data_IF_862957287909
#
_entry.id   IF_862957287909
#
_cell.length_a   1.000
_cell.length_b   1.000
_cell.length_c   1.000
_cell.angle_alpha   90.00
_cell.angle_beta   90.00
_cell.angle_gamma   90.00
#
_symmetry.space_group_name_H-M   'P 1'
#
loop_
_entity.id
_entity.type
_entity.pdbx_description
1 polymer ?
#
# COMPACT_ATOMS: atom_id res chain seq x y z
N UNK A 1 -22.49 8.23 -13.95
CA UNK A 1 -21.10 8.44 -14.99
C UNK A 1 -20.77 9.26 -15.47
N UNK A 2 -19.86 9.97 -15.79
CA UNK A 2 -20.10 11.15 -16.64
C UNK A 2 -19.67 10.24 -18.25
N UNK A 3 -19.91 10.56 -19.52
CA UNK A 3 -20.05 10.22 -20.51
C UNK A 3 -18.67 10.15 -21.40
N UNK A 4 -17.91 11.05 -20.49
CA UNK A 4 -16.25 11.90 -21.49
C UNK A 4 -15.39 10.60 -20.04
N UNK A 5 -15.74 10.27 -19.42
CA UNK A 5 -15.06 9.19 -18.75
C UNK A 5 -14.32 7.44 -19.14
N UNK A 6 -15.64 6.93 -20.37
CA UNK A 6 -15.29 5.53 -20.89
C UNK A 6 -14.72 5.96 -22.46
N UNK A 7 -14.35 6.91 -22.60
CA UNK A 7 -13.99 7.38 -24.33
C UNK A 7 -12.25 7.09 -23.98
N UNK A 8 -11.05 7.39 -23.33
CA UNK A 8 -9.89 6.75 -23.20
C UNK A 8 -9.10 5.93 -23.28
N UNK A 9 -9.68 4.91 -22.52
CA UNK A 9 -9.47 3.27 -22.54
C UNK A 9 -10.25 3.13 -23.89
N UNK A 10 -11.05 2.54 -24.38
CA UNK A 10 -11.44 2.26 -25.55
C UNK A 10 -10.68 3.13 -26.72
N UNK A 11 -10.48 4.55 -26.60
CA UNK A 11 -9.63 5.09 -27.68
C UNK A 11 -8.01 4.54 -27.95
N UNK A 12 -7.35 3.80 -26.64
CA UNK A 12 -6.20 3.24 -26.56
C UNK A 12 -5.97 1.54 -26.70
N UNK A 13 -7.45 0.99 -26.48
CA UNK A 13 -7.26 -0.26 -26.73
C UNK A 13 -7.22 -0.68 -25.00
N UNK A 14 -7.07 0.09 -24.19
CA UNK A 14 -7.22 -0.77 -23.10
C UNK A 14 -8.35 -1.78 -22.44
N UNK A 15 -7.78 -2.46 -21.73
CA UNK A 15 -9.21 -3.39 -21.06
C UNK A 15 -9.44 -2.94 -19.79
N UNK A 16 -8.71 -2.62 -19.17
CA UNK A 16 -8.74 -1.22 -17.76
C UNK A 16 -7.86 -0.24 -17.76
N UNK A 17 -8.35 0.38 -17.15
CA UNK A 17 -7.76 1.91 -16.53
C UNK A 17 -6.40 1.48 -16.16
N UNK A 18 -5.00 1.94 -16.91
CA UNK A 18 -3.68 1.60 -16.74
C UNK A 18 -3.35 2.70 -15.36
N UNK A 19 -3.99 3.63 -15.07
CA UNK A 19 -3.59 4.09 -13.51
C UNK A 19 -4.38 4.42 -12.64
N UNK A 20 -5.46 3.47 -12.70
CA UNK A 20 -6.26 3.47 -11.62
C UNK A 20 -5.42 3.76 -10.11
N UNK A 21 -6.34 4.37 -9.00
CA UNK A 21 -5.23 4.88 -7.96
C UNK A 21 -5.75 3.46 -6.64
N UNK A 22 -7.18 2.37 -7.34
CA UNK A 22 -7.32 1.82 -6.32
C UNK A 22 -5.87 0.52 -6.62
N UNK A 23 -5.25 0.34 -4.94
CA UNK A 23 -4.82 -0.19 -4.98
C UNK A 23 -4.56 -1.83 -5.54
N UNK A 24 -4.03 -2.52 -6.58
CA UNK A 24 -3.80 -4.08 -7.05
C UNK A 24 -2.61 -4.58 -6.97
N UNK A 25 -2.69 -5.83 -6.45
CA UNK A 25 -1.37 -6.57 -6.80
C UNK A 25 -0.78 -7.01 -8.02
N UNK A 26 -1.62 -6.88 -9.18
CA UNK A 26 -0.99 -7.04 -10.37
C UNK A 26 -0.20 -5.48 -11.06
N UNK A 27 -0.38 -4.32 -10.52
CA UNK A 27 0.31 -3.59 -11.17
C UNK A 27 1.05 -3.34 -9.93
N UNK A 28 1.93 -4.11 -8.81
CA UNK A 28 2.73 -4.09 -8.15
C UNK A 28 3.95 -3.92 -9.26
N UNK A 29 4.95 -2.77 -9.34
CA UNK A 29 6.13 -2.31 -9.34
C UNK A 29 7.28 -2.65 -8.72
N UNK A 30 8.17 -3.48 -9.04
CA UNK A 30 9.42 -4.36 -8.14
C UNK A 30 10.21 -2.96 -8.86
N UNK A 31 10.26 -2.13 -7.88
CA UNK A 31 11.66 -0.59 -7.78
C UNK A 31 12.59 -1.21 -7.04
N UNK A 32 13.80 -0.47 -7.21
CA UNK A 32 14.84 -0.81 -6.09
C UNK A 32 14.62 -0.88 -4.69
N UNK A 33 13.64 0.44 -3.93
CA UNK A 33 13.57 0.04 -3.19
C UNK A 33 12.28 -0.91 -2.30
N UNK A 34 11.12 -0.80 -3.56
CA UNK A 34 9.84 -1.51 -3.31
C UNK A 34 10.46 -3.54 -3.48
N UNK A 35 11.01 -3.53 -4.32
CA UNK A 35 12.13 -5.21 -4.15
C UNK A 35 12.52 -5.55 -2.78
N UNK A 36 13.47 -4.68 -2.68
CA UNK A 36 14.09 -4.98 -1.06
C UNK A 36 13.15 -4.66 -0.06
N UNK A 37 12.00 -3.92 -0.32
CA UNK A 37 11.07 -3.76 1.31
C UNK A 37 10.11 -5.58 0.88
N UNK A 38 9.95 -5.88 -0.13
CA UNK A 38 9.00 -7.03 -0.29
C UNK A 38 9.80 -8.08 0.30
N UNK A 39 11.29 -8.13 -0.22
CA UNK A 39 12.24 -9.49 -0.05
C UNK A 39 12.14 -9.39 1.60
N UNK A 40 12.55 -8.24 2.49
CA UNK A 40 12.77 -8.18 3.43
C UNK A 40 11.51 -8.46 4.09
N UNK A 41 10.59 -7.99 4.03
CA UNK A 41 9.05 -8.53 4.72
C UNK A 41 8.55 -10.03 4.47
N UNK A 42 8.60 -9.90 3.22
CA UNK A 42 8.65 -11.82 2.96
C UNK A 42 9.05 -12.79 3.35
N UNK A 43 10.97 -12.67 3.67
CA UNK A 43 12.16 -13.46 4.42
C UNK A 43 11.43 -13.19 5.71
N UNK A 44 11.19 -12.37 6.62
CA UNK A 44 10.68 -12.15 7.91
C UNK A 44 9.48 -13.00 8.28
N UNK A 45 8.54 -12.79 7.74
CA UNK A 45 7.25 -13.65 7.49
C UNK A 45 7.78 -14.95 6.99
N UNK A 46 8.33 -15.19 6.55
CA UNK A 46 9.08 -16.93 6.19
C UNK A 46 9.94 -17.66 7.71
N UNK A 47 10.40 -16.42 8.25
CA UNK A 47 10.86 -17.19 8.99
C UNK A 47 9.70 -16.36 10.21
N UNK A 48 9.13 -16.61 10.59
CA UNK A 48 7.71 -16.29 11.46
C UNK A 48 8.07 -15.23 12.38
N UNK A 49 8.70 -14.11 12.00
CA UNK A 49 9.08 -13.07 12.65
C UNK A 49 7.60 -12.17 13.20
N UNK A 50 7.92 -11.88 14.58
CA UNK A 50 6.58 -11.47 15.35
C UNK A 50 6.20 -9.70 14.48
N UNK A 51 7.01 -9.15 15.22
CA UNK A 51 6.80 -7.63 14.40
C UNK A 51 7.42 -7.17 13.05
N UNK A 52 6.66 -7.17 12.09
CA UNK A 52 7.40 -6.35 11.22
C UNK A 52 6.69 -4.40 10.54
N UNK A 53 7.77 -3.82 9.78
CA UNK A 53 7.43 -2.52 9.72
C UNK A 53 7.99 -2.11 8.39
N UNK A 54 7.24 -1.83 7.64
CA UNK A 54 7.31 -0.86 6.45
C UNK A 54 6.77 0.78 6.51
N UNK A 55 7.64 1.49 6.05
CA UNK A 55 7.60 2.87 6.37
C UNK A 55 7.91 2.99 5.15
N UNK A 56 6.93 4.68 4.68
CA UNK A 56 7.45 5.78 3.64
C UNK A 56 6.04 6.78 3.71
N UNK A 57 6.63 7.76 2.75
CA UNK A 57 5.39 8.57 2.63
C UNK A 57 3.96 8.73 1.59
N UNK A 58 3.37 9.51 1.89
CA UNK A 58 1.98 9.39 1.51
C UNK A 58 2.39 8.84 0.19
N UNK A 59 1.65 7.85 -0.77
CA UNK A 59 1.35 7.61 -2.30
C UNK A 59 2.54 6.94 -2.63
N UNK A 60 3.34 6.35 -1.86
CA UNK A 60 4.63 5.74 -2.54
C UNK A 60 4.53 4.25 -2.76
N UNK A 61 3.17 3.87 -2.67
CA UNK A 61 2.70 2.32 -2.76
C UNK A 61 2.49 1.39 -1.63
N UNK A 62 2.38 1.99 -0.71
CA UNK A 62 2.97 0.68 0.86
C UNK A 62 1.60 -0.19 0.93
N UNK A 63 0.26 0.17 0.74
CA UNK A 63 -0.77 -0.42 0.63
C UNK A 63 -0.88 -1.45 -0.32
N UNK A 64 -0.38 -0.91 -1.82
CA UNK A 64 -0.05 -1.60 -3.03
C UNK A 64 0.38 -3.23 -2.33
N UNK A 65 2.32 -2.64 -2.00
CA UNK A 65 2.91 -3.93 -1.37
C UNK A 65 2.38 -4.49 0.10
N UNK A 66 1.26 -4.01 0.76
CA UNK A 66 0.73 -4.92 2.00
C UNK A 66 0.09 -6.06 0.68
N UNK A 67 -0.80 -5.40 0.45
CA UNK A 67 -1.43 -6.39 -0.76
C UNK A 67 -0.57 -7.59 -1.65
N UNK A 68 0.39 -7.00 -1.86
CA UNK A 68 1.20 -8.27 -3.10
C UNK A 68 1.85 -8.99 -2.13
N UNK A 69 2.33 -8.87 -0.57
CA UNK A 69 2.82 -9.68 0.10
C UNK A 69 1.65 -10.37 0.83
N UNK A 70 -0.02 -10.19 1.01
CA UNK A 70 -0.84 -10.91 1.82
C UNK A 70 -0.90 -11.82 0.33
N UNK A 71 -0.93 -11.24 -0.85
CA UNK A 71 -1.40 -12.51 -2.34
C UNK A 71 -0.85 -13.71 -2.47
N UNK A 72 0.43 -13.29 -1.30
CA UNK A 72 1.80 -14.69 -1.93
C UNK A 72 2.19 -14.92 -0.62
N UNK A 73 1.22 -14.78 -0.01
CA UNK A 73 1.47 -15.77 1.75
C UNK A 73 0.63 -17.22 1.12
N UNK A 74 1.67 -18.00 1.79
CA UNK A 74 0.99 -19.86 1.65
C UNK A 74 -0.10 -20.04 1.87
N UNK A 75 -1.33 -21.04 1.53
CA UNK A 75 -2.58 -21.52 1.64
C UNK A 75 -2.35 -22.22 3.48
N UNK A 76 -1.54 -22.13 4.22
CA UNK A 76 -1.59 -22.70 5.70
C UNK A 76 -1.48 -21.35 5.96
N UNK A 77 -1.36 -19.91 5.57
CA UNK A 77 -1.16 -18.76 6.47
C UNK A 77 -2.79 -18.20 6.33
N UNK A 78 -3.38 -17.58 7.17
CA UNK A 78 -4.30 -16.86 7.17
C UNK A 78 -3.64 -15.26 7.41
N UNK A 79 -4.78 -14.35 6.68
CA UNK A 79 -4.50 -13.01 6.35
C UNK A 79 -5.19 -12.26 6.49
N UNK A 80 -5.13 -11.40 7.78
CA UNK A 80 -6.17 -10.29 7.51
C UNK A 80 -5.67 -8.84 7.49
N UNK A 81 -6.52 -7.96 6.41
CA UNK A 81 -5.68 -6.44 6.35
C UNK A 81 -6.88 -5.62 6.85
N UNK A 82 -6.46 -4.37 8.17
CA UNK A 82 -6.95 -3.72 8.80
C UNK A 82 -6.22 -2.41 8.17
N UNK A 83 -7.43 -1.72 7.26
CA UNK A 83 -7.14 -0.57 6.27
C UNK A 83 -8.17 0.40 7.06
N UNK A 84 -8.92 0.09 7.82
CA UNK A 84 -9.44 1.37 8.95
C UNK A 84 -8.51 1.52 10.29
N UNK A 85 -7.97 2.53 10.39
CA UNK A 85 -6.84 2.49 11.80
C UNK A 85 -7.71 3.22 12.88
N UNK A 86 -9.12 3.75 12.27
CA UNK A 86 -9.72 3.93 13.94
C UNK A 86 -10.62 2.89 14.48
N UNK A 87 -10.31 1.77 14.46
CA UNK A 87 -10.85 0.64 15.48
C UNK A 87 -10.47 1.41 16.77
N UNK A 88 -11.65 0.37 17.11
CA UNK A 88 -11.08 -0.02 18.91
C UNK A 88 -10.61 -1.04 19.39
N UNK A 89 -10.37 -1.24 20.26
CA UNK A 89 -9.12 -2.40 20.37
C UNK A 89 -10.31 -3.90 20.13
N UNK A 90 -11.52 -3.57 20.57
CA UNK A 90 -12.68 -4.16 20.48
C UNK A 90 -13.36 -4.76 18.96
N UNK A 91 -13.08 -3.71 18.41
CA UNK A 91 -13.52 -4.03 16.69
C UNK A 91 -12.23 -4.65 15.94
N UNK A 92 -11.13 -4.38 16.58
CA UNK A 92 -9.95 -5.23 15.66
C UNK A 92 -9.79 -6.64 16.57
N UNK A 93 -10.13 -7.14 16.83
CA UNK A 93 -10.35 -8.63 18.08
C UNK A 93 -11.51 -9.03 17.05
N UNK A 94 -12.50 -8.38 16.88
CA UNK A 94 -13.99 -9.33 16.38
C UNK A 94 -13.54 -9.48 14.71
N UNK A 95 -13.01 -8.18 14.28
CA UNK A 95 -12.32 -8.39 12.81
C UNK A 95 -11.45 -9.53 12.49
N UNK A 96 -10.20 -10.15 13.81
CA UNK A 96 -9.69 -11.09 13.28
C UNK A 96 -10.13 -12.04 13.42
N UNK A 97 -10.69 -12.02 14.56
CA UNK A 97 -12.08 -13.19 15.04
C UNK A 97 -12.41 -13.70 13.85
N UNK A 98 -13.83 -12.56 12.75
CA UNK A 98 -14.22 -12.75 11.58
C UNK A 98 -12.90 -13.45 10.78
N UNK A 99 -12.23 -12.37 10.50
CA UNK A 99 -11.23 -12.23 8.55
C UNK A 99 -10.51 -13.87 8.92
N UNK A 100 -10.05 -13.88 9.77
CA UNK A 100 -9.27 -15.08 10.47
C UNK A 100 -9.96 -16.72 10.32
N UNK A 101 -11.65 -16.67 10.64
CA UNK A 101 -12.17 -18.11 10.00
C UNK A 101 -12.18 -18.45 11.42
N UNK A 102 -11.94 -17.65 12.70
CA UNK A 102 -11.90 -18.39 14.20
C UNK A 102 -13.22 -18.36 14.32
N UNK A 103 -14.42 -17.74 14.02
CA UNK A 103 -15.73 -17.75 14.38
C UNK A 103 -16.87 -18.00 12.68
N UNK A 104 -17.70 -19.09 12.75
CA UNK A 104 -18.31 -19.10 11.57
C UNK A 104 -18.71 -17.73 11.10
N UNK A 105 -18.71 -17.57 9.65
CA UNK A 105 -19.81 -16.81 10.00
C UNK A 105 -21.49 -16.23 9.46
N UNK A 106 -21.96 -17.67 10.04
CA UNK A 106 -23.44 -17.59 9.77
C UNK A 106 -23.50 -17.15 11.73
N UNK A 107 -22.78 -17.51 12.70
CA UNK A 107 -22.29 -17.47 13.79
C UNK A 107 -22.10 -15.95 14.03
N UNK A 108 -21.40 -15.28 13.32
CA UNK A 108 -20.76 -13.92 13.23
C UNK A 108 -22.40 -13.07 12.76
N UNK A 109 -23.04 -13.41 11.75
CA UNK A 109 -24.56 -12.85 11.45
C UNK A 109 -25.49 -13.31 12.43
N UNK A 110 -25.59 -13.61 13.53
CA UNK A 110 -26.29 -14.34 14.75
C UNK A 110 -26.04 -13.59 15.84
N UNK A 111 -25.29 -12.53 15.45
CA UNK A 111 -24.79 -11.78 16.65
C UNK A 111 -23.82 -12.21 17.73
N UNK A 112 -22.57 -13.66 17.98
CA UNK A 112 -22.25 -14.35 18.61
C UNK A 112 -21.07 -13.08 19.31
N UNK A 113 -20.31 -12.25 18.32
CA UNK A 113 -19.55 -11.51 19.06
C UNK A 113 -20.19 -9.96 19.39
N UNK A 114 -21.81 -9.80 19.41
CA UNK A 114 -22.37 -8.75 19.97
C UNK A 114 -22.17 -8.90 21.96
N UNK A 115 -21.74 -7.60 21.92
CA UNK A 115 -21.49 -7.42 23.80
C UNK A 115 -20.46 -8.45 24.06
N UNK A 116 -19.83 -8.93 23.61
CA UNK A 116 -18.38 -9.76 24.28
C UNK A 116 -17.24 -8.65 24.22
N UNK A 117 -17.18 -8.92 25.96
CA UNK A 117 -16.33 -8.16 26.70
C UNK A 117 -14.73 -8.09 25.57
N UNK A 118 -13.79 -7.32 25.95
CA UNK A 118 -12.45 -7.36 25.24
C UNK A 118 -11.42 -9.02 25.61
N UNK A 119 -12.17 -9.12 27.17
CA UNK A 119 -11.38 -10.28 27.52
C UNK A 119 -11.71 -11.37 26.96
N UNK A 120 -12.95 -11.67 26.84
CA UNK A 120 -13.87 -13.13 26.30
C UNK A 120 -13.42 -12.68 24.69
N UNK A 121 -13.53 -11.50 24.38
CA UNK A 121 -12.82 -11.95 22.02
C UNK A 121 -11.13 -12.06 22.56
N UNK A 122 -10.39 -11.89 23.54
CA UNK A 122 -9.19 -12.31 23.97
C UNK A 122 -8.83 -13.52 23.94
N UNK A 123 -9.78 -14.53 24.83
CA UNK A 123 -9.80 -15.81 25.34
C UNK A 123 -10.30 -16.40 23.88
N UNK A 124 -11.04 -15.70 23.29
CA UNK A 124 -11.58 -16.37 21.52
C UNK A 124 -10.45 -16.55 20.81
N UNK A 125 -9.46 -15.27 20.39
CA UNK A 125 -8.33 -15.32 19.99
C UNK A 125 -7.27 -16.09 20.33
N UNK A 126 -6.65 -16.29 21.20
CA UNK A 126 -5.47 -17.21 21.81
C UNK A 126 -6.58 -18.69 21.97
N UNK A 127 -7.26 -19.58 21.87
CA UNK A 127 -7.90 -20.71 21.71
C UNK A 127 -7.81 -20.80 20.18
N UNK A 128 -8.05 -19.88 19.37
CA UNK A 128 -8.25 -20.12 17.75
C UNK A 128 -6.56 -20.02 17.69
N UNK A 129 -5.65 -19.42 17.94
CA UNK A 129 -4.11 -18.82 17.83
C UNK A 129 -3.34 -20.71 17.86
N UNK A 130 -3.91 -20.82 19.17
CA UNK A 130 -3.31 -22.38 19.76
C UNK A 130 -3.48 -23.55 18.67
N UNK A 131 -4.65 -23.60 18.64
CA UNK A 131 -5.93 -24.35 17.59
C UNK A 131 -4.76 -24.54 16.35
N UNK A 132 -4.53 -23.07 15.36
CA UNK A 132 -3.92 -22.92 14.60
C UNK A 132 -2.41 -23.74 14.77
N UNK A 133 -1.56 -23.29 15.93
CA UNK A 133 0.19 -24.07 15.83
C UNK A 133 -0.52 -25.62 15.94
N UNK A 134 -1.12 -26.11 16.18
CA UNK A 134 -1.54 -27.14 16.08
C UNK A 134 -1.82 -28.06 14.88
N UNK A 135 -1.62 -27.29 13.80
CA UNK A 135 -1.63 -27.53 12.61
C UNK A 135 -0.51 -27.01 11.75
N UNK A 136 0.48 -26.44 12.41
CA UNK A 136 1.40 -25.99 11.85
C UNK A 136 1.20 -24.62 10.90
N UNK A 137 -0.31 -24.60 11.32
CA UNK A 137 -0.55 -22.98 10.11
C UNK A 137 0.07 -21.61 10.96
N UNK A 138 -0.34 -20.69 10.07
CA UNK A 138 -0.10 -19.16 10.96
C UNK A 138 -1.27 -18.37 10.58
N UNK A 139 -1.24 -17.16 11.25
CA UNK A 139 -1.89 -16.12 11.05
C UNK A 139 -0.80 -15.02 10.61
N UNK A 140 -1.39 -13.66 9.99
CA UNK A 140 -0.32 -12.55 9.59
C UNK A 140 -1.88 -11.58 9.55
N UNK A 141 -1.72 -10.38 10.45
CA UNK A 141 -2.42 -8.98 10.82
C UNK A 141 -1.57 -8.20 10.07
N UNK A 142 -2.13 -7.74 9.21
CA UNK A 142 -1.23 -6.42 8.08
C UNK A 142 -2.32 -5.22 8.96
N UNK A 143 -1.68 -3.69 9.05
CA UNK A 143 -2.58 -2.44 9.78
C UNK A 143 -1.64 -1.88 8.55
N UNK A 144 -2.31 -1.56 7.65
CA UNK A 144 -2.17 -0.11 7.14
C UNK A 144 -2.88 1.37 8.08
N UNK A 145 -2.09 2.31 7.71
CA UNK A 145 -2.04 3.38 8.42
C UNK A 145 -1.94 3.42 9.65
N UNK A 146 -0.97 2.55 10.02
CA UNK A 146 -0.70 2.28 11.63
C UNK A 146 -0.18 3.59 12.25
N UNK A 147 0.42 4.55 11.88
CA UNK A 147 0.58 5.85 12.59
C UNK A 147 -1.04 6.38 12.96
N UNK A 148 -1.96 6.50 12.55
CA UNK A 148 -2.97 6.64 12.65
C UNK A 148 -3.99 6.01 13.75
N UNK A 149 -3.72 5.32 14.42
CA UNK A 149 -4.11 4.05 15.37
C UNK A 149 -4.67 4.79 16.73
N UNK A 150 -5.40 4.95 17.07
CA UNK A 150 -5.89 5.16 18.73
C UNK A 150 -5.01 4.16 19.73
N UNK A 151 -4.21 5.44 20.63
CA UNK A 151 -3.37 4.43 21.39
C UNK A 151 -3.84 3.28 22.35
N UNK A 152 -5.04 3.32 22.45
CA UNK A 152 -5.57 1.83 23.02
C UNK A 152 -5.25 1.31 22.23
N UNK A 153 -5.62 1.04 20.80
CA UNK A 153 -5.53 -0.17 20.07
C UNK A 153 -4.00 -0.30 19.64
N UNK A 154 -3.20 0.91 19.58
CA UNK A 154 -1.46 0.43 19.77
C UNK A 154 -1.30 -0.55 20.93
N UNK A 155 -2.02 -0.20 22.47
CA UNK A 155 -1.52 -1.23 23.40
C UNK A 155 -2.20 -2.31 23.29
N UNK A 156 -3.33 -2.84 22.36
CA UNK A 156 -3.50 -3.83 21.92
C UNK A 156 -3.01 -4.97 20.31
N UNK A 157 -2.44 -3.90 20.00
CA UNK A 157 -1.53 -4.68 19.33
C UNK A 157 -0.26 -5.23 19.95
N UNK A 158 0.28 -3.88 20.24
CA UNK A 158 1.57 -4.35 21.56
C UNK A 158 1.34 -5.85 22.51
N UNK A 159 0.42 -5.94 22.87
CA UNK A 159 -0.20 -6.75 23.62
C UNK A 159 -0.43 -8.63 22.35
N UNK A 160 -0.81 -7.94 21.79
CA UNK A 160 -0.87 -9.50 20.41
C UNK A 160 0.36 -9.69 20.01
N UNK A 161 1.23 -8.82 19.90
CA UNK A 161 3.09 -8.92 19.27
C UNK A 161 3.76 -10.04 20.97
N UNK A 162 2.85 -9.59 22.06
CA UNK A 162 3.73 -10.61 22.69
C UNK A 162 2.70 -11.71 22.85
N UNK A 163 2.11 -12.17 22.10
CA UNK A 163 1.32 -13.70 22.12
C UNK A 163 2.44 -14.73 21.41
N UNK A 164 3.14 -15.57 22.05
CA UNK A 164 3.70 -16.86 21.66
C UNK A 164 3.38 -18.12 22.88
N UNK A 165 2.36 -18.36 22.09
CA UNK A 165 2.15 -19.66 22.35
C UNK A 165 3.45 -20.81 22.43
N UNK A 166 3.30 -21.10 23.18
CA UNK A 166 4.66 -22.03 24.14
C UNK A 166 6.32 -21.29 22.83
N UNK A 167 5.97 -20.72 22.75
CA UNK A 167 7.50 -19.64 22.89
C UNK A 167 7.82 -19.39 20.77
N UNK A 168 6.38 -19.88 20.53
CA UNK A 168 6.25 -19.55 18.76
C UNK A 168 5.47 -18.14 18.36
N UNK A 169 6.14 -17.75 17.22
CA UNK A 169 4.91 -16.70 16.55
C UNK A 169 3.93 -17.70 15.61
N UNK A 170 2.45 -17.80 16.05
CA UNK A 170 2.08 -17.89 15.52
C UNK A 170 1.52 -16.87 14.67
N UNK A 171 0.96 -15.98 15.74
CA UNK A 171 0.17 -14.46 14.82
C UNK A 171 1.81 -13.55 14.65
N UNK A 172 1.74 -13.11 13.29
CA UNK A 172 3.01 -11.96 12.86
C UNK A 172 1.96 -11.09 12.57
N UNK A 173 2.66 -9.63 12.96
CA UNK A 173 2.12 -8.32 12.40
C UNK A 173 2.97 -7.85 11.37
N UNK A 174 2.23 -6.67 10.32
CA UNK A 174 2.71 -6.32 9.33
C UNK A 174 2.51 -4.82 10.00
N UNK A 175 3.00 -3.60 10.12
CA UNK A 175 2.40 -2.54 10.11
C UNK A 175 2.91 -1.55 8.94
N UNK A 176 2.15 -0.99 8.53
CA UNK A 176 2.71 -0.26 7.05
C UNK A 176 2.05 1.42 8.11
N UNK A 177 2.98 2.81 7.97
CA UNK A 177 2.93 3.88 8.16
C UNK A 177 3.34 5.04 7.45
N UNK A 178 3.36 6.04 8.11
CA UNK A 178 4.18 7.18 7.51
C UNK A 178 5.15 7.58 8.76
N UNK A 179 6.65 7.84 8.53
CA UNK A 179 7.41 8.29 9.05
C UNK A 179 6.95 9.45 9.54
N UNK A 180 7.20 9.58 11.18
CA UNK A 180 7.24 10.84 11.44
C UNK A 180 7.92 11.78 11.38
N UNK A 181 6.55 12.72 11.16
CA UNK A 181 7.10 14.54 10.88
C UNK A 181 8.28 15.45 11.70
N UNK A 182 8.48 14.61 12.69
CA UNK A 182 9.41 15.24 14.11
C UNK A 182 10.40 14.68 13.99
N UNK A 183 10.61 13.87 12.92
CA UNK A 183 12.28 12.81 13.65
C UNK A 183 12.05 11.98 14.42
N UNK A 184 10.58 11.60 15.65
CA UNK A 184 10.81 10.87 16.41
C UNK A 184 10.18 9.49 15.85
N UNK A 185 10.22 8.17 16.89
CA UNK A 185 9.50 7.15 16.01
C UNK A 185 8.79 7.10 15.48
N UNK A 186 8.56 5.92 14.42
CA UNK A 186 7.04 6.38 13.76
C UNK A 186 6.06 5.68 14.60
N UNK A 187 6.22 4.57 15.41
CA UNK A 187 5.64 3.95 16.33
C UNK A 187 5.82 4.36 17.58
N UNK A 188 4.78 3.91 19.08
CA UNK A 188 5.17 3.91 20.03
C UNK A 188 6.13 3.14 20.47
N UNK A 189 7.11 3.61 21.42
CA UNK A 189 8.35 2.38 21.53
C UNK A 189 8.17 1.14 22.32
N UNK A 190 7.35 0.88 23.08
CA UNK A 190 7.22 -0.22 23.15
C UNK A 190 6.95 -1.44 21.80
N UNK A 191 6.05 -1.22 20.86
CA UNK A 191 6.21 -1.33 19.81
C UNK A 191 7.54 -1.08 19.01
N UNK A 192 8.45 -0.20 18.60
CA UNK A 192 9.92 -0.19 18.12
C UNK A 192 10.49 -1.50 18.73
N UNK A 193 10.73 -1.36 20.14
CA UNK A 193 11.73 -2.21 21.00
C UNK A 193 11.26 -3.40 19.87
N UNK A 194 10.17 -3.96 19.59
CA UNK A 194 9.61 -5.04 19.33
C UNK A 194 9.75 -5.91 17.65
N UNK A 195 10.17 -4.71 17.02
CA UNK A 195 10.25 -4.99 15.70
C UNK A 195 11.66 -5.43 15.44
N UNK A 196 11.11 -6.66 14.48
CA UNK A 196 12.31 -7.40 13.84
C UNK A 196 12.81 -7.17 12.73
N UNK A 197 11.92 -6.83 11.79
CA UNK A 197 12.02 -6.29 10.23
C UNK A 197 11.77 -5.13 10.55
N UNK A 198 12.52 -4.01 9.11
CA UNK A 198 12.15 -2.62 9.20
C UNK A 198 12.31 -2.33 7.52
N UNK A 199 11.23 -2.44 7.09
CA UNK A 199 11.47 -1.68 5.77
C UNK A 199 11.51 -0.61 5.29
N UNK A 200 11.58 0.32 4.07
CA UNK A 200 11.44 1.57 3.81
C UNK A 200 11.09 2.02 2.15
N UNK A 201 9.94 2.62 2.11
CA UNK A 201 9.44 3.08 0.61
C UNK A 201 10.23 4.07 0.34
N UNK A 202 10.65 4.05 -0.68
CA UNK A 202 10.91 5.67 -1.38
C UNK A 202 10.41 5.73 -2.88
N UNK A 203 9.96 7.11 -3.28
CA UNK A 203 9.37 7.24 -4.32
C UNK A 203 10.58 6.53 -5.68
N UNK A 204 9.82 6.45 -6.26
CA UNK A 204 10.55 5.92 -8.03
C UNK A 204 11.89 6.82 -7.86
N UNK A 205 13.03 6.30 -8.53
CA UNK A 205 13.85 7.41 -9.35
C UNK A 205 13.39 7.34 -10.57
N UNK A 206 14.14 8.13 -11.32
CA UNK A 206 13.97 8.58 -12.96
C UNK A 206 13.79 7.69 -14.09
N UNK A 207 14.49 6.80 -13.78
CA UNK A 207 14.96 5.82 -14.64
C UNK A 207 13.32 4.61 -14.53
N UNK A 208 13.42 4.20 -12.95
CA UNK A 208 12.40 3.36 -12.69
C UNK A 208 10.90 4.28 -12.69
N UNK A 209 10.40 5.77 -13.11
CA UNK A 209 9.24 6.01 -13.44
C UNK A 209 8.60 5.50 -14.65
N UNK A 210 9.81 5.73 -15.73
CA UNK A 210 9.85 5.99 -17.09
C UNK A 210 9.09 3.92 -17.62
N UNK A 211 9.74 3.06 -16.70
CA UNK A 211 9.65 1.38 -16.10
C UNK A 211 8.10 1.53 -15.75
N UNK A 212 7.83 2.29 -14.62
CA UNK A 212 6.77 2.19 -13.95
C UNK A 212 5.34 2.46 -14.95
N UNK A 213 5.42 3.44 -15.55
CA UNK A 213 4.78 3.84 -16.53
C UNK A 213 4.55 2.90 -17.70
N UNK A 214 5.27 2.55 -18.73
CA UNK A 214 5.47 1.42 -19.24
C UNK A 214 5.01 0.34 -18.99
N UNK A 215 4.89 -0.33 -17.40
CA UNK A 215 4.73 -1.05 -17.02
C UNK A 215 3.28 -1.63 -16.56
N UNK A 216 2.53 -0.41 -16.24
CA UNK A 216 1.27 -0.09 -16.02
C UNK A 216 0.43 -0.11 -17.57
N UNK A 217 0.81 0.37 -18.67
CA UNK A 217 0.10 0.42 -20.11
C UNK A 217 0.25 -1.03 -20.11
N UNK A 218 0.99 -2.11 -20.19
CA UNK A 218 1.41 -3.28 -21.08
C UNK A 218 0.32 -4.20 -19.76
N UNK A 219 0.30 -4.39 -18.45
CA UNK A 219 -0.42 -4.60 -17.84
C UNK A 219 -2.16 -4.61 -18.18
N UNK A 220 -2.39 -2.76 -18.25
CA UNK A 220 -4.06 -2.74 -18.91
C UNK A 220 -4.07 -2.89 -20.71
N UNK A 221 -2.94 -3.49 -21.18
CA UNK A 221 -3.25 -3.87 -23.03
C UNK A 221 -3.07 -2.72 -23.85
N UNK A 222 -2.67 -1.42 -23.02
CA UNK A 222 -2.11 -0.69 -24.02
C UNK A 222 -0.57 -0.35 -24.58
N UNK A 223 -1.21 -1.47 -26.38
CA UNK A 223 -0.13 -1.49 -26.82
C UNK A 223 -0.26 -0.13 -27.82
N UNK A 224 -1.33 1.12 -28.17
CA UNK A 224 -1.51 1.82 -29.08
C UNK A 224 -1.13 3.41 -28.49
N UNK A 225 -0.58 3.00 -27.55
CA UNK A 225 0.07 4.70 -26.65
C UNK A 225 1.22 4.67 -26.17
N UNK A 226 1.99 5.58 -26.50
CA UNK A 226 3.31 6.10 -26.03
C UNK A 226 3.39 7.23 -25.35
N UNK A 227 3.89 7.45 -24.20
CA UNK A 227 4.58 8.88 -23.51
C UNK A 227 6.00 8.93 -24.18
N UNK A 228 5.96 10.24 -24.63
CA UNK A 228 7.61 10.47 -25.24
C UNK A 228 8.31 10.84 -23.85
N UNK A 229 9.37 10.56 -24.61
CA UNK A 229 10.68 10.76 -23.33
C UNK A 229 10.28 12.29 -22.36
N UNK A 230 10.38 13.12 -23.13
CA UNK A 230 10.38 14.77 -22.09
C UNK A 230 8.59 14.81 -21.33
N UNK A 231 7.72 13.81 -21.72
CA UNK A 231 6.79 13.93 -20.97
C UNK A 231 6.94 13.00 -19.87
N UNK A 232 7.61 12.31 -19.61
CA UNK A 232 7.76 10.90 -18.65
C UNK A 232 9.04 11.53 -17.37
N UNK A 233 9.68 12.86 -18.59
CA UNK A 233 10.66 13.79 -17.64
C UNK A 233 9.81 14.82 -16.89
N UNK A 234 8.94 15.34 -17.40
CA UNK A 234 7.78 16.26 -16.70
C UNK A 234 6.80 15.66 -15.91
N UNK A 235 6.40 14.35 -16.11
CA UNK A 235 5.74 13.77 -15.04
C UNK A 235 6.79 13.35 -13.75
N UNK A 236 8.13 12.63 -14.07
CA UNK A 236 8.80 12.64 -12.88
C UNK A 236 9.38 13.73 -12.22
N UNK A 237 9.37 15.27 -12.87
CA UNK A 237 10.09 16.54 -12.23
C UNK A 237 8.87 16.97 -11.42
N UNK A 238 7.58 16.83 -12.04
CA UNK A 238 6.08 16.83 -11.24
C UNK A 238 6.23 15.86 -9.74
N UNK A 239 6.20 15.10 -10.17
CA UNK A 239 5.58 14.19 -9.28
C UNK A 239 6.49 13.82 -8.12
N UNK A 240 7.80 14.30 -8.47
CA UNK A 240 8.83 13.41 -7.43
C UNK A 240 8.96 12.18 -7.69
N UNK A 241 8.39 11.32 -8.25
CA UNK A 241 8.98 9.87 -8.19
C UNK A 241 7.64 9.48 -7.50
N UNK A 242 6.61 10.16 -6.98
CA UNK A 242 5.98 9.40 -5.84
C UNK A 242 4.50 8.83 -7.01
N UNK A 243 4.38 7.31 -6.88
CA UNK A 243 3.70 6.70 -8.04
C UNK A 243 2.09 7.24 -7.88
N UNK A 244 1.94 7.12 -6.61
CA UNK A 244 0.41 8.14 -6.56
C UNK A 244 0.37 9.66 -7.16
N UNK A 245 1.36 9.64 -7.26
CA UNK A 245 1.28 11.62 -8.37
C UNK A 245 1.41 11.20 -9.73
N UNK A 246 2.28 10.45 -9.88
CA UNK A 246 2.37 9.93 -11.34
C UNK A 246 0.95 9.44 -11.98
N UNK A 247 0.23 8.27 -11.54
CA UNK A 247 -0.53 7.60 -11.96
C UNK A 247 -1.65 8.71 -11.86
N UNK A 248 -2.01 10.24 -11.24
CA UNK A 248 -2.81 11.47 -11.62
C UNK A 248 -2.58 11.85 -12.54
N UNK A 249 -1.18 11.84 -13.04
CA UNK A 249 -0.71 13.17 -14.43
C UNK A 249 -1.17 12.18 -15.66
N UNK A 250 -0.43 10.72 -15.25
CA UNK A 250 -0.54 9.81 -16.40
C UNK A 250 -1.87 10.04 -16.74
N UNK A 251 -2.84 9.56 -15.95
CA UNK A 251 -4.18 8.97 -16.23
C UNK A 251 -5.09 10.62 -16.63
N UNK A 252 -4.59 11.69 -16.26
CA UNK A 252 -5.17 12.66 -16.81
C UNK A 252 -4.67 12.88 -18.32
N UNK A 253 -3.49 12.79 -18.13
CA UNK A 253 -2.68 12.98 -20.04
C UNK A 253 -3.15 12.16 -20.81
N UNK A 254 -3.44 10.98 -20.54
CA UNK A 254 -4.24 9.95 -21.34
C UNK A 254 -5.74 10.31 -21.70
N UNK A 255 -6.21 10.78 -20.81
CA UNK A 255 -7.37 11.66 -21.25
C UNK A 255 -7.81 12.95 -22.03
N UNK A 256 -6.67 13.60 -21.44
CA UNK A 256 -6.47 14.69 -22.75
C UNK A 256 -5.79 14.41 -23.98
N UNK A 257 -4.99 13.57 -24.26
CA UNK A 257 -4.64 12.71 -25.23
C UNK A 257 -5.67 12.49 -25.99
N UNK A 258 -6.70 11.42 -25.12
CA UNK A 258 -8.10 11.00 -26.46
C UNK A 258 -8.81 11.75 -26.87
N UNK A 259 -9.11 13.19 -25.85
CA UNK A 259 -9.97 14.28 -26.56
C UNK A 259 -9.64 14.75 -27.88
N UNK A 260 -8.03 15.21 -28.06
CA UNK A 260 -7.49 15.42 -29.23
C UNK A 260 -7.34 14.33 -30.61
N UNK A 261 -7.27 13.16 -29.98
CA UNK A 261 -7.14 11.60 -30.83
C UNK A 261 -5.34 11.19 -31.24
N UNK A 262 -5.12 12.17 -29.70
CA UNK A 262 -3.15 11.56 -29.87
C UNK A 262 -2.93 10.48 -29.32
N UNK A 263 -2.35 9.70 -30.08
CA UNK A 263 -1.56 8.36 -29.41
C UNK A 263 -0.22 8.49 -29.42
N UNK A 264 0.46 9.69 -28.89
CA UNK A 264 1.35 10.05 -28.07
C UNK A 264 1.12 11.15 -27.41
N UNK A 265 1.87 11.06 -26.07
CA UNK A 265 1.54 11.89 -24.95
C UNK A 265 2.67 12.64 -25.07
N UNK A 266 2.50 13.69 -25.08
CA UNK A 266 3.61 15.03 -25.06
C UNK A 266 3.57 16.13 -24.17
N UNK A 267 4.99 16.46 -23.76
CA UNK A 267 4.84 17.30 -22.30
C UNK A 267 3.35 18.02 -22.40
N UNK A 268 3.02 18.96 -23.07
CA UNK A 268 1.89 19.82 -23.15
C UNK A 268 0.59 19.20 -22.54
N UNK A 269 0.16 17.80 -22.98
CA UNK A 269 -0.40 17.21 -22.30
C UNK A 269 -0.40 17.33 -20.60
N UNK A 270 0.84 16.81 -20.32
CA UNK A 270 1.27 16.73 -18.92
C UNK A 270 1.25 17.64 -17.96
N UNK A 271 1.20 19.10 -18.54
CA UNK A 271 1.40 20.88 -18.27
C UNK A 271 -0.24 20.74 -17.93
N UNK A 272 -1.04 20.67 -18.67
CA UNK A 272 -2.43 20.96 -18.82
C UNK A 272 -2.88 20.00 -18.13
N UNK A 273 -2.78 18.70 -17.87
CA UNK A 273 -3.12 17.89 -16.66
C UNK A 273 -2.74 18.26 -15.25
N UNK A 274 -1.68 18.61 -15.38
CA UNK A 274 -0.82 19.37 -13.57
C UNK A 274 -1.61 20.73 -13.65
N UNK A 275 -1.77 21.84 -14.44
CA UNK A 275 -2.42 22.98 -14.41
C UNK A 275 -4.33 22.61 -14.07
N UNK A 276 -4.78 21.79 -14.40
CA UNK A 276 -6.10 21.42 -13.98
C UNK A 276 -6.43 20.79 -12.68
N UNK A 277 -5.25 20.43 -12.02
CA UNK A 277 -5.49 19.54 -10.70
C UNK A 277 -4.38 20.70 -9.94
N UNK A 278 -4.23 22.08 -9.72
CA UNK A 278 -3.96 22.92 -8.86
C UNK A 278 -2.47 22.16 -8.59
N UNK A 279 -1.83 21.07 -9.09
CA UNK A 279 -0.35 20.58 -8.90
C UNK A 279 0.48 21.86 -9.04
N UNK A 280 0.64 22.41 -9.60
CA UNK A 280 1.66 23.72 -9.93
C UNK A 280 1.76 24.07 -8.58
N UNK A 281 0.80 24.71 -7.64
CA UNK A 281 1.18 25.18 -6.34
C UNK A 281 1.79 24.13 -5.26
N UNK A 282 2.17 23.00 -5.52
CA UNK A 282 2.74 22.44 -4.74
C UNK A 282 4.39 22.15 -5.41
N UNK A 283 5.16 23.15 -5.68
CA UNK A 283 6.22 22.89 -6.49
C UNK A 283 7.04 23.25 -5.04
N UNK A 284 8.41 22.09 -4.37
CA UNK A 284 9.02 22.01 -3.62
C UNK A 284 10.20 23.55 -4.07
N UNK A 285 10.61 24.46 -3.36
CA UNK A 285 11.05 25.03 -3.43
C UNK A 285 12.82 24.71 -3.94
N UNK A 286 12.91 24.21 -4.66
CA UNK A 286 14.67 23.20 -4.52
C UNK A 286 14.48 23.00 -5.89
N UNK A 287 14.31 23.99 -7.34
CA UNK A 287 14.91 23.46 -8.40
C UNK A 287 15.77 24.38 -9.07
N UNK A 288 16.65 25.52 -8.70
CA UNK A 288 17.41 26.15 -9.77
C UNK A 288 17.62 25.13 -10.70
N UNK A 289 17.29 25.12 -12.41
CA UNK A 289 17.40 25.09 -12.93
C UNK A 289 19.29 25.80 -13.26
N UNK A 290 20.45 25.05 -13.88
CA UNK A 290 21.42 25.61 -14.47
C UNK A 290 21.37 26.48 -15.45
N UNK A 291 20.74 27.22 -15.66
CA UNK A 291 21.13 28.07 -16.84
C UNK A 291 22.67 27.89 -17.88
N UNK A 292 22.39 27.14 -19.17
CA UNK A 292 22.90 27.39 -19.92
C UNK A 292 24.33 28.63 -19.82
N UNK A 293 25.41 29.16 -19.47
CA UNK A 293 26.12 30.36 -19.75
C UNK A 293 26.55 29.98 -21.26
N UNK A 294 26.30 30.29 -22.62
CA UNK A 294 27.08 30.50 -23.80
C UNK A 294 27.58 32.04 -23.58
N UNK A 295 29.22 31.88 -23.62
CA UNK A 295 30.30 32.80 -24.33
C UNK A 295 31.09 31.91 -24.98
#
# INVERSE_FOLDING_TARGET
>A
MNPSQQHHESFYGFVERPFSLTPDPKYYFRSRSHGRAFDALSAGLGRREGLLLVTGDLGVGKTTLCRTVMALLERKTRAVLVGNSLLSPEDLLRLLLQDLGAIAKDEVLHGRLVGATRLELRQLLDEFLTRLKSGEDGAVLIVDEAHSLPAATVEQIVQLAALEPNREKVLQILLAGQPSVSGGPTLPQALDERLTTRAKLLPLERDECERYVNHRLTIAGGTDVAFSARALDVIYGMSGGVPRLVNLLAERALQEGAAVKARRIEPAMIESAASAMQLLRLRPKRFRWFGTNTR
#
